data_IF_259316482075
#
_entry.id   IF_259316482075
#
_cell.length_a   1.000
_cell.length_b   1.000
_cell.length_c   1.000
_cell.angle_alpha   90.00
_cell.angle_beta   90.00
_cell.angle_gamma   90.00
#
_symmetry.space_group_name_H-M   'P 1'
#
loop_
_entity.id
_entity.type
_entity.pdbx_description
1 polymer ?
#
# COMPACT_ATOMS: atom_id res chain seq x y z
N UNK A 1 21.62 39.77 -35.40
CA UNK A 1 22.22 38.65 -35.45
C UNK A 1 21.52 37.74 -35.15
N UNK A 2 20.36 36.68 -35.34
CA UNK A 2 20.43 35.58 -34.72
C UNK A 2 21.03 34.23 -34.87
N UNK A 3 21.61 33.58 -34.01
CA UNK A 3 22.33 32.20 -33.93
C UNK A 3 21.88 31.39 -35.06
N UNK A 4 22.96 30.81 -35.83
CA UNK A 4 22.93 29.51 -36.44
C UNK A 4 22.61 28.26 -35.57
N UNK A 5 21.90 27.39 -35.73
CA UNK A 5 21.55 26.54 -35.20
C UNK A 5 22.06 25.38 -34.72
N UNK A 6 22.37 25.15 -33.14
CA UNK A 6 23.18 24.51 -32.49
C UNK A 6 23.27 23.02 -32.60
N UNK A 7 22.60 22.54 -33.38
CA UNK A 7 22.58 20.78 -33.91
C UNK A 7 23.15 20.76 -35.12
N UNK A 8 22.88 21.47 -36.31
CA UNK A 8 23.04 21.48 -37.69
C UNK A 8 23.95 22.42 -38.64
N UNK A 9 23.75 23.71 -37.85
CA UNK A 9 24.97 24.95 -38.10
C UNK A 9 24.36 25.88 -39.17
N UNK A 10 22.67 25.69 -39.56
CA UNK A 10 22.33 26.32 -40.43
C UNK A 10 22.05 27.43 -40.18
N UNK A 11 22.26 28.44 -40.94
CA UNK A 11 21.72 30.19 -40.66
C UNK A 11 20.25 29.87 -40.31
N UNK A 12 20.18 30.79 -39.75
CA UNK A 12 18.91 31.70 -38.61
C UNK A 12 17.78 31.38 -40.17
N UNK A 13 18.72 32.41 -41.13
CA UNK A 13 17.57 32.40 -42.28
C UNK A 13 16.77 30.78 -43.16
N UNK A 14 17.44 29.79 -42.49
CA UNK A 14 17.10 28.69 -43.11
C UNK A 14 15.95 27.52 -42.36
N UNK A 15 15.70 28.54 -41.18
CA UNK A 15 13.94 28.27 -40.00
C UNK A 15 14.63 26.29 -40.20
N UNK A 16 15.12 25.91 -39.71
CA UNK A 16 14.84 24.33 -39.45
C UNK A 16 14.66 24.42 -38.42
N UNK A 17 14.10 23.10 -38.30
CA UNK A 17 13.21 22.41 -36.60
C UNK A 17 14.28 21.76 -35.40
N UNK A 18 15.28 21.27 -35.49
CA UNK A 18 16.96 20.39 -35.04
C UNK A 18 16.17 20.87 -33.58
N UNK A 19 16.61 22.53 -32.89
CA UNK A 19 16.45 22.59 -31.81
C UNK A 19 15.05 22.75 -30.96
N UNK A 20 13.92 22.51 -31.96
CA UNK A 20 12.60 22.37 -31.20
C UNK A 20 12.39 20.64 -30.71
N UNK A 21 12.81 20.06 -32.04
CA UNK A 21 12.96 18.60 -31.80
C UNK A 21 13.55 18.09 -30.77
N UNK A 22 14.49 18.71 -30.68
CA UNK A 22 15.67 18.22 -29.81
C UNK A 22 15.14 18.85 -28.10
N UNK A 23 14.56 19.77 -27.71
CA UNK A 23 13.92 20.25 -26.73
C UNK A 23 12.72 19.35 -26.36
N UNK A 24 12.11 19.01 -27.61
CA UNK A 24 10.57 17.85 -27.32
C UNK A 24 11.04 16.91 -26.61
N UNK A 25 12.01 16.56 -27.19
CA UNK A 25 12.83 14.80 -26.87
C UNK A 25 13.25 14.98 -25.33
N UNK A 26 14.35 15.91 -25.49
CA UNK A 26 14.39 16.25 -23.76
C UNK A 26 13.06 16.58 -22.90
N UNK A 27 12.44 17.01 -23.24
CA UNK A 27 11.24 17.39 -22.47
C UNK A 27 10.80 15.98 -22.34
N UNK A 28 10.69 14.88 -23.30
CA UNK A 28 9.32 13.52 -23.19
C UNK A 28 10.91 12.90 -22.53
N UNK A 29 12.12 12.81 -22.58
CA UNK A 29 12.60 11.97 -21.87
C UNK A 29 12.96 12.64 -20.14
N UNK A 30 13.00 13.49 -19.72
CA UNK A 30 12.74 13.96 -18.64
C UNK A 30 11.22 14.30 -17.76
N UNK A 31 10.42 13.84 -18.39
CA UNK A 31 8.70 13.59 -18.03
C UNK A 31 8.48 12.28 -17.86
N UNK A 32 9.44 11.23 -18.51
CA UNK A 32 9.49 9.87 -18.34
C UNK A 32 9.95 9.49 -16.74
N UNK A 33 11.41 10.29 -17.00
CA UNK A 33 12.02 9.87 -15.51
C UNK A 33 11.31 10.14 -14.15
N UNK A 34 11.02 11.42 -14.72
CA UNK A 34 10.25 12.06 -12.97
C UNK A 34 8.65 11.26 -12.82
N UNK A 35 7.79 11.17 -13.96
CA UNK A 35 6.56 10.38 -13.57
C UNK A 35 7.16 8.91 -13.21
N UNK A 36 8.05 8.05 -13.74
CA UNK A 36 8.45 6.93 -13.35
C UNK A 36 8.86 6.66 -11.98
N UNK A 37 9.58 7.62 -11.53
CA UNK A 37 10.17 7.38 -9.98
C UNK A 37 9.02 8.34 -9.39
N UNK A 38 8.08 9.44 -9.59
CA UNK A 38 6.95 9.60 -8.77
C UNK A 38 6.38 8.38 -8.39
N UNK A 39 5.85 7.99 -9.67
CA UNK A 39 4.46 7.29 -9.04
C UNK A 39 5.18 5.59 -8.71
N UNK A 40 6.44 5.60 -8.84
CA UNK A 40 7.01 4.21 -8.02
C UNK A 40 7.01 4.93 -6.08
N UNK A 41 7.18 5.65 -6.10
CA UNK A 41 7.58 6.15 -4.21
C UNK A 41 6.14 5.94 -4.22
N UNK A 42 4.98 7.04 -4.58
CA UNK A 42 3.68 6.81 -3.97
C UNK A 42 3.23 5.28 -4.12
N UNK A 43 3.29 4.62 -5.11
CA UNK A 43 3.19 2.52 -4.91
C UNK A 43 3.70 2.08 -3.53
N UNK A 44 4.85 2.52 -3.48
CA UNK A 44 5.79 1.92 -2.49
C UNK A 44 5.18 2.33 -1.05
N UNK A 45 4.74 3.56 -1.00
CA UNK A 45 3.96 4.42 0.26
C UNK A 45 2.56 3.87 0.21
N UNK A 46 1.85 3.81 -0.56
CA UNK A 46 0.22 3.85 -0.20
C UNK A 46 0.51 2.14 0.26
N UNK A 47 1.16 1.04 -0.61
CA UNK A 47 1.48 -0.06 -0.06
C UNK A 47 1.86 -0.71 1.17
N UNK A 48 3.07 0.15 1.70
CA UNK A 48 2.87 -0.16 3.10
C UNK A 48 1.88 0.78 4.23
N UNK A 49 1.65 1.76 3.92
CA UNK A 49 0.75 2.20 5.09
C UNK A 49 -0.72 1.31 4.74
N UNK A 50 -1.19 1.00 3.60
CA UNK A 50 -2.79 -0.06 3.30
C UNK A 50 -2.09 -1.24 4.05
N UNK A 51 -1.13 -1.92 3.53
CA UNK A 51 -0.51 -3.30 4.55
C UNK A 51 -0.48 -2.77 6.12
N UNK A 52 0.47 -1.95 6.53
CA UNK A 52 0.31 -2.24 8.44
C UNK A 52 -1.46 -1.62 8.82
N UNK A 53 -2.13 -1.14 8.01
CA UNK A 53 -3.43 -0.50 8.68
C UNK A 53 -4.10 -1.74 8.55
N UNK A 54 -4.28 -2.77 7.85
CA UNK A 54 -4.63 -4.18 7.63
C UNK A 54 -3.97 -4.42 8.42
N UNK A 55 -3.02 -4.73 8.42
CA UNK A 55 -2.52 -6.18 9.82
C UNK A 55 -2.62 -5.13 11.24
N UNK A 56 -2.83 -3.83 11.34
CA UNK A 56 -3.10 -3.71 12.91
C UNK A 56 -4.56 -4.01 12.99
N UNK A 57 -5.14 -4.14 12.54
CA UNK A 57 -6.90 -4.36 12.24
C UNK A 57 -6.98 -5.42 12.66
N UNK A 58 -6.24 -6.31 11.65
CA UNK A 58 -6.40 -7.98 11.76
C UNK A 58 -5.51 -8.64 13.55
N UNK A 59 -4.89 -7.94 13.84
CA UNK A 59 -3.83 -7.97 15.37
C UNK A 59 -4.79 -7.85 16.38
N UNK A 60 -5.74 -6.95 16.15
CA UNK A 60 -6.72 -6.92 17.46
C UNK A 60 -7.96 -7.48 17.34
N UNK A 61 -8.77 -8.32 16.12
CA UNK A 61 -9.13 -9.13 15.96
C UNK A 61 -8.53 -10.57 16.33
N UNK A 62 -7.35 -11.10 15.56
CA UNK A 62 -6.74 -12.02 16.43
C UNK A 62 -6.21 -12.46 18.16
N UNK A 63 -5.89 -11.21 18.33
CA UNK A 63 -6.07 -10.87 20.40
C UNK A 63 -7.52 -11.54 20.54
N UNK A 64 -8.46 -10.39 20.65
CA UNK A 64 -9.88 -10.69 20.88
C UNK A 64 -10.50 -12.34 20.40
N UNK A 65 -10.17 -12.94 19.54
CA UNK A 65 -10.31 -14.54 19.46
C UNK A 65 -9.57 -15.24 20.55
N UNK A 66 -7.94 -14.83 20.32
CA UNK A 66 -7.17 -15.72 21.10
C UNK A 66 -7.81 -15.87 22.85
N UNK A 67 -7.54 -14.14 23.26
CA UNK A 67 -8.61 -13.99 24.62
C UNK A 67 -9.24 -14.79 25.10
N UNK A 68 -10.72 -15.00 24.01
CA UNK A 68 -11.84 -16.11 24.25
C UNK A 68 -11.62 -17.67 24.14
N UNK A 69 -10.95 -17.64 23.14
CA UNK A 69 -9.93 -19.49 22.98
C UNK A 69 -9.48 -19.80 24.45
N UNK A 70 -8.92 -18.83 25.02
CA UNK A 70 -7.67 -19.25 26.29
C UNK A 70 -8.92 -19.33 27.03
N UNK A 71 -9.85 -18.09 27.46
CA UNK A 71 -11.00 -18.37 28.75
C UNK A 71 -12.10 -19.73 28.51
N UNK A 72 -12.28 -19.97 27.15
CA UNK A 72 -13.15 -21.27 26.92
C UNK A 72 -11.62 -22.48 27.22
N UNK A 73 -10.69 -22.42 26.68
CA UNK A 73 -9.91 -23.51 27.41
C UNK A 73 -9.56 -23.95 28.87
N UNK A 74 -9.55 -22.85 29.43
CA UNK A 74 -9.84 -22.56 31.26
C UNK A 74 -10.96 -23.16 31.44
N UNK A 75 -12.38 -22.62 31.30
CA UNK A 75 -13.61 -23.64 31.65
C UNK A 75 -13.57 -24.82 31.19
N UNK A 76 -13.20 -25.56 29.91
CA UNK A 76 -12.84 -26.68 29.05
C UNK A 76 -12.54 -27.56 30.40
N UNK A 77 -11.47 -26.75 31.12
CA UNK A 77 -10.24 -28.30 32.02
C UNK A 77 -11.02 -27.67 33.40
N UNK A 78 -11.41 -26.57 33.83
CA UNK A 78 -12.23 -26.60 35.17
C UNK A 78 -13.01 -27.54 34.97
N UNK A 79 -14.02 -27.85 34.34
CA UNK A 79 -15.13 -28.49 33.75
C UNK A 79 -15.13 -29.85 34.08
N UNK A 80 -13.83 -30.17 33.34
CA UNK A 80 -13.42 -31.74 33.32
C UNK A 80 -12.91 -31.92 34.96
N UNK A 81 -12.13 -31.33 35.38
CA UNK A 81 -11.42 -31.66 37.00
C UNK A 81 -12.56 -31.80 37.84
N UNK A 82 -14.13 -30.74 37.75
CA UNK A 82 -14.65 -30.41 38.69
C UNK A 82 -15.88 -32.10 38.30
N UNK A 83 -16.46 -32.45 37.27
CA UNK A 83 -16.99 -33.61 37.41
C UNK A 83 -16.35 -35.16 36.71
N UNK A 84 -15.25 -35.04 36.52
CA UNK A 84 -14.69 -35.92 36.37
C UNK A 84 -13.34 -36.62 36.82
N UNK A 85 -12.85 -35.89 37.59
CA UNK A 85 -11.67 -35.55 38.65
C UNK A 85 -10.76 -35.74 37.48
N UNK A 86 -10.50 -35.15 36.11
CA UNK A 86 -9.77 -35.52 34.89
C UNK A 86 -9.85 -34.55 34.03
N UNK A 87 -8.32 -34.70 33.10
CA UNK A 87 -8.06 -33.68 32.21
C UNK A 87 -9.01 -33.55 31.36
N UNK A 88 -9.65 -32.57 30.62
CA UNK A 88 -10.20 -32.56 28.99
C UNK A 88 -9.97 -33.47 27.89
N UNK A 89 -10.39 -34.02 27.25
CA UNK A 89 -10.31 -35.33 26.16
C UNK A 89 -9.77 -34.75 25.24
N UNK A 90 -8.59 -34.89 24.37
CA UNK A 90 -7.39 -34.14 23.49
C UNK A 90 -8.26 -33.96 22.37
N UNK A 91 -9.69 -34.68 22.26
CA UNK A 91 -10.36 -34.43 21.18
C UNK A 91 -11.38 -33.30 21.18
N UNK A 92 -11.69 -32.75 22.58
CA UNK A 92 -12.57 -31.04 22.77
C UNK A 92 -11.43 -29.67 22.67
N UNK A 93 -10.00 -30.31 23.12
CA UNK A 93 -9.41 -29.51 22.99
C UNK A 93 -8.91 -29.03 21.82
N UNK A 94 -8.80 -30.15 20.39
CA UNK A 94 -8.66 -30.48 19.32
C UNK A 94 -9.97 -29.31 18.61
N UNK A 95 -10.80 -29.69 18.64
CA UNK A 95 -11.93 -28.98 17.60
C UNK A 95 -12.09 -28.04 18.67
N UNK A 96 -11.88 -27.15 19.36
CA UNK A 96 -11.49 -25.71 19.96
C UNK A 96 -10.31 -25.22 19.37
N UNK A 97 -9.53 -25.76 19.25
CA UNK A 97 -8.20 -25.15 18.26
C UNK A 97 -8.30 -25.19 17.03
N UNK A 98 -9.17 -25.96 16.31
CA UNK A 98 -9.65 -26.02 15.11
C UNK A 98 -10.39 -24.93 14.63
N UNK A 99 -11.19 -24.78 15.40
CA UNK A 99 -12.29 -23.33 15.81
C UNK A 99 -11.63 -21.91 16.02
N UNK A 100 -10.54 -21.98 16.87
CA UNK A 100 -10.01 -20.68 16.24
C UNK A 100 -9.16 -20.13 15.44
N UNK A 101 -8.27 -21.38 14.67
CA UNK A 101 -8.07 -21.62 13.16
C UNK A 101 -8.95 -21.28 12.17
N UNK A 102 -9.97 -21.77 12.33
CA UNK A 102 -10.83 -21.35 11.26
C UNK A 102 -11.88 -19.83 11.17
N UNK A 103 -11.87 -19.38 12.12
CA UNK A 103 -12.30 -18.08 13.20
C UNK A 103 -11.18 -17.16 12.60
N UNK A 104 -9.62 -17.32 13.10
CA UNK A 104 -8.68 -16.61 12.63
C UNK A 104 -8.37 -16.87 10.94
N UNK A 105 -8.56 -17.94 10.33
CA UNK A 105 -8.32 -17.54 8.85
C UNK A 105 -9.78 -16.75 7.81
N UNK A 106 -10.83 -16.73 8.66
CA UNK A 106 -12.39 -15.82 8.43
C UNK A 106 -12.04 -14.45 8.36
N UNK A 107 -11.23 -13.84 9.52
CA UNK A 107 -10.84 -12.66 10.06
C UNK A 107 -10.15 -11.91 8.96
N UNK A 108 -8.70 -13.10 8.84
CA UNK A 108 -7.70 -13.08 7.75
C UNK A 108 -8.41 -12.61 6.66
N UNK A 109 -9.65 -13.30 6.14
CA UNK A 109 -9.81 -12.99 4.34
C UNK A 109 -11.16 -11.56 4.54
N UNK A 110 -11.71 -11.35 5.76
CA UNK A 110 -12.70 -10.13 5.63
C UNK A 110 -11.64 -9.37 5.83
N UNK A 111 -9.98 -9.41 6.16
CA UNK A 111 -9.36 -8.47 6.51
C UNK A 111 -9.21 -7.58 4.93
N UNK A 112 -8.27 -9.09 4.24
CA UNK A 112 -7.65 -8.83 2.77
C UNK A 112 -9.00 -8.29 2.14
N UNK A 113 -10.15 -8.29 1.95
CA UNK A 113 -11.16 -7.95 1.17
C UNK A 113 -11.45 -6.48 1.32
N UNK A 114 -10.92 -5.97 2.23
CA UNK A 114 -10.79 -4.33 2.46
C UNK A 114 -9.93 -3.40 1.61
N UNK A 115 -9.17 -4.07 1.24
CA UNK A 115 -7.75 -3.59 0.16
C UNK A 115 -8.04 -2.69 -0.56
N UNK A 116 -9.48 -2.84 -1.39
CA UNK A 116 -9.48 -1.61 -2.60
C UNK A 116 -9.83 -0.49 -2.19
N UNK A 117 -11.03 -0.05 -0.94
CA UNK A 117 -11.13 0.49 0.18
C UNK A 117 -9.95 1.53 0.58
N UNK A 118 -8.82 0.80 1.11
CA UNK A 118 -8.15 1.20 1.70
C UNK A 118 -7.19 1.81 1.09
N UNK A 119 -6.88 1.03 -0.32
CA UNK A 119 -5.75 1.53 -1.49
C UNK A 119 -6.55 3.22 -1.77
N UNK A 120 -7.75 3.27 -2.08
CA UNK A 120 -8.66 4.61 -2.52
C UNK A 120 -8.14 5.32 -1.08
N UNK A 121 -8.80 5.19 -0.16
CA UNK A 121 -8.27 6.08 0.91
C UNK A 121 -6.72 6.85 0.69
N UNK A 122 -5.80 5.65 0.71
CA UNK A 122 -3.90 6.06 0.92
C UNK A 122 -3.89 6.85 -0.38
N UNK A 123 -4.60 6.95 -1.66
CA UNK A 123 -4.55 7.20 -2.67
C UNK A 123 -5.06 8.92 -2.45
N UNK A 124 -6.00 9.35 -1.68
CA UNK A 124 -6.85 10.13 -2.04
C UNK A 124 -6.01 11.17 -1.22
N UNK A 125 -4.89 10.40 0.08
CA UNK A 125 -4.50 11.51 0.93
C UNK A 125 -3.00 12.39 -0.32
N UNK A 126 -2.67 11.54 -1.51
CA UNK A 126 -1.37 11.77 -2.00
C UNK A 126 -2.37 13.26 -2.77
N UNK A 127 -0.76 14.49 -2.44
CA UNK A 127 -1.52 15.66 -2.83
C UNK A 127 0.10 16.39 -3.86
N UNK A 128 -0.80 17.08 -4.71
CA UNK A 128 1.04 17.76 -5.49
C UNK A 128 0.58 19.51 -5.68
N UNK A 129 1.88 19.91 -5.48
CA UNK A 129 1.71 21.46 -5.70
C UNK A 129 2.73 22.13 -6.72
N UNK A 130 1.84 22.24 -7.72
CA UNK A 130 3.16 22.67 -9.18
C UNK A 130 3.63 24.16 -8.53
N UNK A 131 4.34 24.70 -8.79
CA UNK A 131 5.10 25.99 -8.50
C UNK A 131 4.91 26.64 -9.65
N UNK A 132 3.99 27.69 -9.62
CA UNK A 132 3.42 29.25 -10.67
C UNK A 132 5.02 29.56 -11.20
N UNK A 133 4.53 30.07 -13.05
CA UNK A 133 5.77 30.78 -13.25
C UNK A 133 5.60 31.87 -12.64
N UNK A 134 7.13 32.41 -11.65
CA UNK A 134 7.38 33.78 -11.05
C UNK A 134 7.34 34.76 -13.02
N UNK A 135 6.09 35.55 -12.97
CA UNK A 135 6.37 36.15 -14.47
C UNK A 135 7.74 37.35 -13.89
N UNK A 136 8.61 37.49 -14.66
CA UNK A 136 9.85 38.66 -14.67
C UNK A 136 9.26 39.58 -15.41
N UNK A 137 8.69 40.50 -14.15
CA UNK A 137 8.34 41.88 -14.44
C UNK A 137 9.78 42.33 -15.22
N UNK A 138 8.95 42.91 -17.02
CA UNK A 138 10.18 43.90 -17.26
C UNK A 138 10.64 45.08 -17.12
#
# INVERSE_FOLDING_TARGET
>A
MDPDCAICSSPALAQCDCEAKGLDTAVRQAETRMMTTFFADIRAWVRGDAQDYILTYFNVLTTRRRDSHSMLIADLTERALYYYGTRPHPTAIGAAHGDLKRGIDEDWRASVQRYPEVLEYFYSLVTFTLRARRRRRR
#
